data_IF_013762797323
#
_entry.id   IF_013762797323
#
_cell.length_a   1.000
_cell.length_b   1.000
_cell.length_c   1.000
_cell.angle_alpha   90.00
_cell.angle_beta   90.00
_cell.angle_gamma   90.00
#
_symmetry.space_group_name_H-M   'P 1'
#
loop_
_entity.id
_entity.type
_entity.pdbx_description
1 polymer ?
#
# COMPACT_ATOMS: atom_id res chain seq x y z
N UNK A 1 11.06 -7.18 1.22
CA UNK A 1 10.47 -6.73 2.44
C UNK A 1 8.96 -6.98 2.22
N UNK A 2 8.11 -7.19 3.46
CA UNK A 2 6.81 -7.11 3.81
C UNK A 2 6.05 -5.97 4.36
N UNK A 3 5.40 -5.04 3.60
CA UNK A 3 4.75 -3.64 4.17
C UNK A 3 3.45 -4.13 4.50
N UNK A 4 3.08 -3.66 5.27
CA UNK A 4 1.18 -3.20 5.71
C UNK A 4 0.62 -2.26 5.20
N UNK A 5 -0.43 -1.62 4.50
CA UNK A 5 -1.12 -0.84 3.84
C UNK A 5 -2.76 -1.04 4.97
N UNK A 6 -3.29 0.38 5.37
CA UNK A 6 -4.44 -0.28 5.65
C UNK A 6 -5.22 0.75 4.83
N UNK A 7 -5.86 0.42 4.25
CA UNK A 7 -6.87 0.77 3.22
C UNK A 7 -8.54 0.75 3.37
N UNK A 8 -9.10 2.22 3.16
CA UNK A 8 -10.56 1.80 3.58
C UNK A 8 -11.68 2.20 2.02
N UNK A 9 -12.14 1.56 2.07
CA UNK A 9 -12.98 1.36 0.94
C UNK A 9 -13.05 0.42 -0.12
N UNK A 10 -12.15 -0.41 -0.04
CA UNK A 10 -12.02 -2.04 -0.35
C UNK A 10 -13.06 -3.14 0.14
N UNK A 11 -14.04 -2.71 -0.96
CA UNK A 11 -15.07 -3.89 -0.16
C UNK A 11 -15.71 -4.46 -0.98
N UNK A 12 -14.62 -5.46 -2.11
CA UNK A 12 -14.93 -6.12 -3.07
C UNK A 12 -14.07 -6.52 -3.89
N UNK A 13 -14.03 -7.71 -4.10
CA UNK A 13 -13.01 -8.68 -4.82
C UNK A 13 -12.36 -7.94 -5.75
N UNK A 14 -13.09 -6.99 -7.07
CA UNK A 14 -12.89 -6.55 -8.05
C UNK A 14 -11.67 -5.41 -7.51
N UNK A 15 -11.63 -4.62 -6.29
CA UNK A 15 -10.81 -3.49 -6.01
C UNK A 15 -9.52 -4.65 -5.31
N UNK A 16 -9.17 -5.17 -5.19
CA UNK A 16 -8.22 -6.31 -4.69
C UNK A 16 -7.54 -6.40 -5.84
N UNK A 17 -8.18 -6.89 -6.67
CA UNK A 17 -7.15 -7.32 -8.52
C UNK A 17 -6.68 -5.75 -8.75
N UNK A 18 -7.87 -4.51 -8.55
CA UNK A 18 -6.87 -3.19 -9.08
C UNK A 18 -5.69 -2.62 -8.03
N UNK A 19 -5.80 -3.04 -6.82
CA UNK A 19 -4.99 -2.25 -6.28
C UNK A 19 -3.71 -3.23 -6.69
N UNK A 20 -3.91 -4.90 -6.63
CA UNK A 20 -2.70 -6.00 -6.79
C UNK A 20 -1.72 -5.33 -8.62
N UNK A 21 -2.84 -5.05 -9.33
CA UNK A 21 -2.32 -5.11 -10.25
C UNK A 21 -1.28 -3.54 -10.42
N UNK A 22 -2.20 -2.27 -10.00
CA UNK A 22 -0.66 -0.87 -9.79
C UNK A 22 0.24 -1.47 -9.11
N UNK A 23 -0.14 -2.10 -8.01
CA UNK A 23 1.43 -2.70 -7.55
C UNK A 23 2.63 -3.40 -8.39
N UNK A 24 2.26 -4.36 -9.14
CA UNK A 24 2.48 -4.99 -9.65
C UNK A 24 3.61 -4.32 -10.93
N UNK A 25 2.50 -3.24 -11.53
CA UNK A 25 3.26 -2.41 -12.42
C UNK A 25 4.75 -1.64 -12.22
N UNK A 26 4.18 -1.50 -10.50
CA UNK A 26 5.62 -0.97 -10.03
C UNK A 26 7.09 -2.23 -9.67
N UNK A 27 6.07 -3.57 -9.29
CA UNK A 27 7.16 -4.62 -9.32
C UNK A 27 6.42 -5.60 -9.88
N UNK A 28 6.85 -6.02 -10.57
CA UNK A 28 6.32 -7.47 -11.36
C UNK A 28 6.54 -8.73 -10.20
N UNK A 29 7.55 -8.47 -9.35
CA UNK A 29 7.75 -9.68 -8.45
C UNK A 29 6.97 -9.51 -7.11
N UNK A 30 6.44 -8.29 -6.81
CA UNK A 30 5.23 -7.89 -5.75
C UNK A 30 4.32 -9.05 -5.39
N UNK A 31 4.17 -9.79 -4.37
CA UNK A 31 3.45 -10.47 -3.86
C UNK A 31 2.26 -9.55 -2.80
N UNK A 32 1.05 -9.24 -3.44
CA UNK A 32 0.04 -8.53 -2.69
C UNK A 32 -0.89 -9.65 -2.16
N UNK A 33 -0.93 -9.16 -0.92
CA UNK A 33 -1.79 -10.04 0.13
C UNK A 33 -2.83 -9.46 0.63
N UNK A 34 -4.41 -9.23 0.02
CA UNK A 34 -5.29 -8.53 0.62
C UNK A 34 -6.03 -9.05 1.79
N UNK A 35 -6.59 -8.71 3.09
CA UNK A 35 -7.48 -9.26 3.84
C UNK A 35 -8.76 -7.86 3.82
N UNK A 36 -9.83 -8.20 3.33
CA UNK A 36 -11.01 -7.60 3.46
C UNK A 36 -11.35 -7.76 4.92
N UNK A 37 -11.71 -8.53 5.73
CA UNK A 37 -12.14 -9.09 6.77
C UNK A 37 -12.01 -7.79 7.61
N UNK A 38 -10.37 -6.91 7.92
CA UNK A 38 -9.82 -5.90 8.49
C UNK A 38 -9.28 -4.94 7.86
N UNK A 39 -9.23 -5.22 6.22
CA UNK A 39 -8.90 -4.24 5.41
C UNK A 39 -7.48 -3.82 5.42
N UNK A 40 -6.96 -4.99 5.55
CA UNK A 40 -5.16 -4.57 5.65
C UNK A 40 -5.15 -5.32 4.00
N UNK A 41 -3.76 -4.76 3.74
CA UNK A 41 -3.24 -5.17 2.73
C UNK A 41 -1.37 -5.04 3.01
N UNK A 42 -1.12 -6.33 2.83
CA UNK A 42 0.13 -6.90 2.93
C UNK A 42 1.00 -6.94 1.49
N UNK A 43 2.29 -6.64 1.68
CA UNK A 43 2.96 -6.01 0.37
C UNK A 43 4.44 -6.65 0.38
N UNK A 44 4.43 -7.77 -0.53
CA UNK A 44 6.13 -8.11 -0.42
C UNK A 44 6.57 -7.28 -1.69
N UNK A 45 7.33 -6.69 -1.63
CA UNK A 45 8.10 -6.19 -2.29
C UNK A 45 9.53 -5.31 -1.94
N UNK A 46 10.63 -5.02 -3.17
CA UNK A 46 11.82 -4.64 -2.68
C UNK A 46 11.72 -2.68 -2.54
N UNK A 47 10.60 -2.19 -3.35
CA UNK A 47 10.00 -1.04 -3.14
C UNK A 47 9.23 -0.18 -1.69
N UNK A 48 9.82 1.19 -1.72
CA UNK A 48 9.46 1.76 -0.08
C UNK A 48 8.10 1.92 -0.34
N UNK A 49 7.83 2.31 0.98
CA UNK A 49 6.22 2.34 1.54
C UNK A 49 5.71 3.49 0.82
N UNK A 50 6.18 4.57 0.59
CA UNK A 50 5.72 5.68 -0.03
C UNK A 50 4.82 5.40 -1.36
N UNK A 51 6.48 4.22 -2.42
CA UNK A 51 6.08 4.50 -4.17
C UNK A 51 4.76 3.48 -3.87
N UNK A 52 4.75 2.56 -3.03
CA UNK A 52 3.86 1.70 -2.95
C UNK A 52 2.25 2.17 -2.76
N UNK A 53 2.48 2.98 -1.50
CA UNK A 53 1.48 4.01 -1.15
C UNK A 53 0.37 5.06 -2.47
N UNK A 54 1.48 4.91 -2.99
CA UNK A 54 1.54 6.23 -4.23
C UNK A 54 0.72 5.76 -5.39
N UNK A 55 0.86 4.40 -5.56
CA UNK A 55 0.48 3.20 -6.50
C UNK A 55 -1.02 3.14 -6.37
N UNK A 56 -1.34 2.46 -4.96
CA UNK A 56 -2.48 2.28 -3.99
C UNK A 56 -3.58 3.37 -4.48
N UNK A 57 -3.28 4.99 -4.40
CA UNK A 57 -3.85 6.26 -4.60
C UNK A 57 -3.88 6.36 -5.70
N UNK A 58 -3.16 5.79 -6.69
CA UNK A 58 -3.41 6.45 -8.39
C UNK A 58 -4.43 5.25 -9.04
N UNK A 59 -4.31 4.33 -8.20
CA UNK A 59 -5.42 3.08 -8.20
C UNK A 59 -6.85 3.59 -7.53
N UNK A 60 -6.89 4.71 -7.00
CA UNK A 60 -8.42 5.63 -6.68
C UNK A 60 -8.79 4.71 -4.76
N UNK A 61 -7.36 4.61 -4.36
CA UNK A 61 -7.76 3.69 -3.14
C UNK A 61 -7.10 4.51 -2.02
N UNK A 62 -7.06 4.89 -0.92
CA UNK A 62 -6.91 6.09 -0.24
C UNK A 62 -6.17 4.95 0.91
N UNK A 63 -4.83 4.81 1.52
CA UNK A 63 -3.92 4.38 2.61
C UNK A 63 -4.25 5.35 3.77
N UNK A 64 -4.60 4.95 4.85
CA UNK A 64 -5.01 5.78 5.89
C UNK A 64 -3.75 5.07 6.67
N UNK A 65 -3.34 3.85 7.06
CA UNK A 65 -2.17 3.19 7.89
C UNK A 65 -0.93 2.91 7.06
N UNK A 66 -0.01 2.86 7.86
CA UNK A 66 1.39 1.71 7.22
C UNK A 66 1.91 1.51 8.17
N UNK A 67 2.39 0.39 8.53
CA UNK A 67 2.62 -0.11 9.07
C UNK A 67 4.00 -1.06 8.30
N UNK A 68 4.92 -0.02 8.32
CA UNK A 68 6.23 -0.12 7.80
C UNK A 68 7.08 0.16 9.37
N UNK A 69 8.05 -0.43 9.64
CA UNK A 69 9.01 0.35 10.56
C UNK A 69 9.94 0.95 10.30
N UNK A 70 9.82 2.30 10.28
CA UNK A 70 10.65 3.29 10.01
C UNK A 70 11.38 3.23 8.97
N UNK A 71 11.79 4.27 8.08
CA UNK A 71 11.79 5.98 8.83
C UNK A 71 11.09 6.73 8.01
N UNK A 72 10.36 7.97 7.99
CA UNK A 72 10.31 9.42 8.02
C UNK A 72 9.29 10.05 8.44
N UNK A 73 9.25 10.44 9.75
CA UNK A 73 8.43 11.31 10.21
C UNK A 73 9.53 12.36 10.93
N UNK A 74 10.11 13.25 10.01
CA UNK A 74 10.76 14.47 10.43
C UNK A 74 9.83 15.32 9.17
N UNK A 75 8.95 16.04 9.67
CA UNK A 75 9.31 17.40 8.77
C UNK A 75 9.95 18.29 9.49
N UNK A 76 10.83 18.28 8.89
CA UNK A 76 11.52 19.61 9.40
C UNK A 76 10.41 20.65 9.26
N UNK A 77 9.96 21.49 9.86
CA UNK A 77 9.41 22.94 9.78
C UNK A 77 10.64 23.38 10.56
N UNK A 78 11.05 24.03 9.70
CA UNK A 78 11.77 25.17 9.27
C UNK A 78 11.34 26.65 9.15
N UNK A 79 10.92 26.85 10.13
CA UNK A 79 10.29 28.55 10.15
C UNK A 79 10.10 29.27 10.79
#
# INVERSE_FOLDING_TARGET
MTIEFQVEGMSCQHCVAAVTNAIRELDDAAQVRVDLATGRVAVESTQPAETLKAAIDEAGYTVTGVASGTTSSSPGAAR
#
